data_IF_728119403558
#
_entry.id   IF_728119403558
#
_cell.length_a   1.000
_cell.length_b   1.000
_cell.length_c   1.000
_cell.angle_alpha   90.00
_cell.angle_beta   90.00
_cell.angle_gamma   90.00
#
_symmetry.space_group_name_H-M   'P 1'
#
loop_
_entity.id
_entity.type
_entity.pdbx_description
1 polymer ?
#
# COMPACT_ATOMS: atom_id res chain seq x y z
N UNK A 1 -19.10 31.70 23.93
CA UNK A 1 -18.92 32.34 22.09
C UNK A 1 -17.11 32.60 22.70
N UNK A 2 -16.38 31.66 22.40
CA UNK A 2 -15.13 31.45 22.36
C UNK A 2 -14.38 32.02 20.88
N UNK A 3 -14.25 32.48 19.99
CA UNK A 3 -13.53 32.30 19.21
C UNK A 3 -12.25 32.05 18.50
N UNK A 4 -12.41 30.67 17.78
CA UNK A 4 -11.32 30.08 17.49
C UNK A 4 -10.79 30.63 15.85
N UNK A 5 -10.14 31.69 16.16
CA UNK A 5 -9.23 31.98 15.17
C UNK A 5 -9.09 30.95 14.40
N UNK A 6 -9.44 30.90 13.00
CA UNK A 6 -9.57 29.92 11.76
C UNK A 6 -8.57 30.73 10.82
N UNK A 7 -7.19 30.14 10.92
CA UNK A 7 -6.30 30.51 10.05
C UNK A 7 -6.42 30.13 8.93
N UNK A 8 -6.89 30.68 7.66
CA UNK A 8 -7.06 30.26 6.27
C UNK A 8 -6.61 29.48 6.40
N UNK A 9 -7.29 27.92 5.94
CA UNK A 9 -6.74 26.71 5.39
C UNK A 9 -6.29 26.70 3.91
N UNK A 10 -5.43 26.70 3.42
CA UNK A 10 -5.01 26.60 1.67
C UNK A 10 -5.59 25.53 1.05
N UNK A 11 -6.37 25.95 -0.38
CA UNK A 11 -7.12 25.62 -0.97
C UNK A 11 -6.85 23.52 -1.20
N UNK A 12 -5.72 23.65 -1.15
CA UNK A 12 -5.38 21.51 -0.91
C UNK A 12 -5.79 21.09 -0.17
N UNK A 13 -5.40 21.47 1.37
CA UNK A 13 -5.66 21.55 3.31
C UNK A 13 -7.15 21.27 2.87
N UNK A 14 -8.10 22.17 2.27
CA UNK A 14 -9.87 22.11 2.00
C UNK A 14 -10.18 20.99 1.23
N UNK A 15 -9.47 21.03 0.34
CA UNK A 15 -10.12 20.27 -0.54
C UNK A 15 -9.81 18.12 -0.08
N UNK A 16 -8.46 18.30 0.61
CA UNK A 16 -7.94 16.84 1.70
C UNK A 16 -9.25 16.60 2.77
N UNK A 17 -9.85 17.92 3.44
CA UNK A 17 -10.42 18.02 4.27
C UNK A 17 -11.50 17.36 4.18
N UNK A 18 -12.52 17.87 2.51
CA UNK A 18 -13.53 17.55 2.19
C UNK A 18 -13.55 16.08 1.64
N UNK A 19 -12.35 15.27 1.00
CA UNK A 19 -11.80 14.52 0.78
C UNK A 19 -12.14 13.29 1.79
N UNK A 20 -11.48 13.27 3.15
CA UNK A 20 -11.42 12.57 3.87
C UNK A 20 -13.02 12.37 4.69
N UNK A 21 -13.80 13.54 5.08
CA UNK A 21 -14.99 13.71 5.14
C UNK A 21 -15.62 12.85 4.35
N UNK A 22 -16.26 13.08 3.34
CA UNK A 22 -16.27 11.91 2.26
C UNK A 22 -16.25 10.52 2.47
N UNK A 23 -14.66 10.19 2.62
CA UNK A 23 -14.61 8.74 2.82
C UNK A 23 -14.45 8.04 4.24
N UNK A 24 -14.82 9.27 5.04
CA UNK A 24 -15.27 8.83 6.78
C UNK A 24 -16.59 8.11 6.68
N UNK A 25 -17.61 9.29 5.72
CA UNK A 25 -18.98 9.04 5.75
C UNK A 25 -19.28 8.04 5.00
N UNK A 26 -18.03 7.40 3.79
CA UNK A 26 -18.62 6.10 2.58
C UNK A 26 -17.99 5.06 3.85
N UNK A 27 -17.18 4.97 4.52
CA UNK A 27 -16.43 3.83 4.98
C UNK A 27 -17.68 3.46 6.78
N UNK A 28 -18.45 4.64 7.62
CA UNK A 28 -19.72 4.44 8.09
C UNK A 28 -20.65 3.45 7.19
N UNK A 29 -21.32 4.50 6.07
CA UNK A 29 -21.86 3.60 5.71
C UNK A 29 -21.58 1.97 4.87
N UNK A 30 -20.53 1.44 4.56
CA UNK A 30 -19.91 0.07 4.13
C UNK A 30 -20.21 -0.13 5.46
N UNK A 31 -19.72 -0.61 6.65
CA UNK A 31 -19.47 -1.06 8.28
C UNK A 31 -21.13 -1.16 8.30
N UNK A 32 -21.97 0.04 7.93
CA UNK A 32 -23.88 -0.23 8.08
C UNK A 32 -24.18 -1.01 7.36
N UNK A 33 -23.18 -1.35 6.12
CA UNK A 33 -23.93 -2.54 4.84
C UNK A 33 -23.68 -4.08 5.41
N UNK A 34 -22.31 -4.17 6.59
CA UNK A 34 -21.68 -5.12 6.61
C UNK A 34 -23.21 -5.59 7.66
N UNK A 35 -23.47 -4.56 8.48
CA UNK A 35 -24.42 -5.30 9.46
C UNK A 35 -25.68 -5.61 9.33
N UNK A 36 -25.92 -5.42 8.43
CA UNK A 36 -27.60 -5.64 7.85
C UNK A 36 -27.59 -7.04 7.87
N UNK A 37 -29.31 -7.69 7.96
CA UNK A 37 -29.59 -9.04 8.03
C UNK A 37 -29.19 -9.63 6.57
N UNK A 38 -29.02 -10.91 7.11
CA UNK A 38 -29.05 -11.98 6.07
C UNK A 38 -29.80 -12.26 5.28
N UNK A 39 -29.51 -11.73 3.79
CA UNK A 39 -30.83 -11.89 2.70
C UNK A 39 -30.65 -10.20 2.01
N UNK A 40 -30.86 -9.50 2.93
CA UNK A 40 -30.76 -8.20 2.28
C UNK A 40 -29.80 -7.83 1.28
N UNK A 41 -30.33 -6.58 -0.16
CA UNK A 41 -29.58 -6.23 -1.07
C UNK A 41 -28.45 -5.89 -0.25
N UNK A 42 -28.31 -4.82 0.54
CA UNK A 42 -27.13 -4.24 1.22
C UNK A 42 -26.11 -4.96 1.88
N UNK A 43 -26.39 -6.67 2.42
CA UNK A 43 -25.45 -7.46 2.43
C UNK A 43 -25.24 -8.24 1.14
N UNK A 44 -25.91 -8.52 0.22
CA UNK A 44 -25.39 -8.73 -1.08
C UNK A 44 -24.24 -7.79 -1.61
N UNK A 45 -24.63 -6.92 -1.74
CA UNK A 45 -23.71 -5.61 -1.71
C UNK A 45 -22.51 -5.43 -1.39
N UNK A 46 -22.41 -5.52 0.00
CA UNK A 46 -21.24 -5.93 0.84
C UNK A 46 -20.67 -7.00 0.32
N UNK A 47 -21.13 -8.11 0.62
CA UNK A 47 -20.01 -9.68 0.11
C UNK A 47 -19.54 -9.18 -1.30
N UNK A 48 -20.55 -8.75 -2.41
CA UNK A 48 -20.46 -8.55 -3.74
C UNK A 48 -18.62 -7.54 -3.71
N UNK A 49 -18.29 -6.49 -3.27
CA UNK A 49 -17.76 -5.56 -2.70
C UNK A 49 -16.88 -6.24 -2.11
N UNK A 50 -16.82 -6.99 -0.91
CA UNK A 50 -15.36 -7.65 -0.74
C UNK A 50 -14.88 -8.76 -1.68
N UNK A 51 -16.40 -9.55 -2.20
CA UNK A 51 -15.40 -10.47 -3.76
C UNK A 51 -14.63 -9.79 -4.53
N UNK A 52 -15.03 -8.51 -4.32
CA UNK A 52 -14.50 -7.24 -5.65
C UNK A 52 -12.52 -7.16 -4.83
N UNK A 53 -12.91 -6.03 -3.59
CA UNK A 53 -11.36 -6.37 -2.39
C UNK A 53 -10.25 -7.11 -2.68
N UNK A 54 -11.09 -8.79 -2.40
CA UNK A 54 -10.13 -9.61 -2.79
C UNK A 54 -9.87 -9.89 -3.52
N UNK A 55 -10.14 -9.24 -4.89
CA UNK A 55 -9.26 -9.59 -6.01
C UNK A 55 -8.13 -8.38 -6.05
N UNK A 56 -8.11 -7.13 -5.37
CA UNK A 56 -6.91 -6.43 -5.34
C UNK A 56 -5.94 -6.49 -5.08
N UNK A 57 -4.33 -5.87 -5.50
CA UNK A 57 -3.28 -6.85 -5.84
C UNK A 57 -2.75 -6.31 -4.88
N UNK A 58 -2.07 -7.35 -3.76
CA UNK A 58 -1.36 -6.82 -2.20
C UNK A 58 0.10 -5.77 -2.32
N UNK A 59 -0.03 -5.80 -3.65
CA UNK A 59 0.79 -4.52 -3.97
C UNK A 59 0.20 -3.30 -3.82
N UNK A 60 -0.93 -3.47 -4.54
CA UNK A 60 -2.20 -1.99 -4.12
C UNK A 60 -2.10 -2.00 -2.32
N UNK A 61 -2.93 -2.94 -1.87
CA UNK A 61 -2.58 -2.54 -0.66
C UNK A 61 -1.47 -1.85 -0.14
N UNK A 62 -0.28 -2.62 -0.12
CA UNK A 62 0.40 -1.90 0.75
C UNK A 62 1.02 -0.44 0.26
N UNK A 63 1.12 -0.43 -0.80
CA UNK A 63 1.35 1.23 -1.52
C UNK A 63 -0.25 2.22 -1.24
N UNK A 64 -0.88 1.53 -0.92
CA UNK A 64 -2.01 2.72 -0.19
C UNK A 64 -2.08 2.76 1.27
N UNK A 65 -1.50 1.98 2.17
CA UNK A 65 -0.81 1.96 3.32
C UNK A 65 -0.19 3.30 3.77
N UNK A 66 0.90 3.68 2.48
CA UNK A 66 1.76 4.66 2.37
C UNK A 66 1.77 5.98 2.58
N UNK A 67 0.57 6.45 3.08
CA UNK A 67 0.40 7.60 3.36
C UNK A 67 1.59 8.66 2.84
N UNK A 68 1.36 9.90 2.62
CA UNK A 68 2.46 11.12 2.55
C UNK A 68 3.13 11.15 3.86
N UNK A 69 2.53 11.13 5.35
CA UNK A 69 2.96 11.56 6.08
C UNK A 69 4.00 10.22 6.71
N UNK A 70 3.57 9.24 5.57
CA UNK A 70 4.82 8.36 6.61
C UNK A 70 6.15 8.55 6.54
N UNK A 71 6.92 9.17 6.84
CA UNK A 71 8.08 9.02 7.43
C UNK A 71 9.45 8.14 7.49
N UNK A 72 9.03 6.76 8.06
CA UNK A 72 9.56 5.81 8.89
C UNK A 72 8.60 4.69 8.20
N UNK A 73 9.68 3.87 7.33
CA UNK A 73 9.48 2.67 7.00
C UNK A 73 10.28 1.64 7.52
N UNK A 74 9.69 0.35 8.29
CA UNK A 74 10.28 -0.68 9.37
C UNK A 74 10.53 -1.90 8.04
N UNK A 75 10.74 -2.43 7.76
CA UNK A 75 10.86 -3.71 6.84
C UNK A 75 11.97 -4.57 7.29
N UNK A 76 11.47 -5.28 7.88
CA UNK A 76 12.26 -7.17 8.17
C UNK A 76 12.02 -7.76 6.78
N UNK A 77 13.65 -8.25 7.21
CA UNK A 77 14.19 -9.01 6.27
C UNK A 77 14.95 -10.48 6.84
N UNK A 78 15.03 -11.53 6.07
CA UNK A 78 16.09 -12.19 6.38
C UNK A 78 17.11 -11.69 6.58
N UNK A 79 18.40 -11.67 7.57
CA UNK A 79 19.61 -11.80 7.52
C UNK A 79 20.45 -12.10 6.65
N UNK A 80 20.14 -13.81 5.83
CA UNK A 80 21.03 -13.88 4.92
C UNK A 80 20.91 -13.49 3.78
N UNK A 81 19.60 -12.53 3.36
CA UNK A 81 19.49 -11.14 2.12
C UNK A 81 20.37 -10.17 2.33
N UNK A 82 21.23 -9.86 1.96
CA UNK A 82 21.54 -8.38 1.22
C UNK A 82 20.60 -7.49 1.73
N UNK A 83 20.75 -5.92 2.59
CA UNK A 83 19.52 -5.08 2.08
C UNK A 83 20.05 -4.33 0.94
N UNK A 84 20.58 -4.05 -0.04
CA UNK A 84 20.82 -3.81 -1.48
C UNK A 84 19.75 -4.79 -2.11
N UNK A 85 19.74 -5.50 -2.45
CA UNK A 85 18.73 -6.24 -3.15
C UNK A 85 17.35 -6.50 -2.75
N UNK A 86 17.10 -6.09 -1.41
CA UNK A 86 15.82 -5.85 -1.12
C UNK A 86 15.28 -4.32 -1.39
N UNK A 87 16.27 -3.58 -1.63
CA UNK A 87 15.57 -2.08 -1.68
C UNK A 87 15.88 -2.00 -3.21
N UNK A 88 16.66 -2.96 -4.08
CA UNK A 88 16.58 -3.11 -5.89
C UNK A 88 15.03 -3.11 -6.09
N UNK A 89 14.88 -4.51 -5.41
CA UNK A 89 13.50 -4.85 -5.02
C UNK A 89 12.31 -4.01 -5.22
N UNK A 90 12.38 -3.52 -4.31
CA UNK A 90 11.34 -2.29 -3.88
C UNK A 90 11.09 -1.31 -4.64
N UNK A 91 12.66 -0.82 -4.99
CA UNK A 91 13.07 0.44 -5.99
C UNK A 91 11.61 0.22 -7.19
N UNK A 92 12.07 -1.85 -7.75
CA UNK A 92 11.12 -1.75 -8.72
C UNK A 92 9.95 -1.91 -8.44
N UNK A 93 8.96 -2.23 -7.59
CA UNK A 93 8.01 -2.45 -7.00
C UNK A 93 7.52 -0.75 -7.19
N UNK A 94 7.93 0.49 -6.68
CA UNK A 94 7.87 2.03 -6.35
C UNK A 94 7.61 2.09 -8.16
N UNK A 95 8.57 1.75 -8.93
CA UNK A 95 8.27 2.32 -10.47
C UNK A 95 7.53 1.94 -11.07
N UNK A 96 7.33 -0.03 -11.10
CA UNK A 96 6.31 -0.77 -11.48
C UNK A 96 5.02 0.21 -11.40
N UNK A 97 4.82 -0.11 -9.47
CA UNK A 97 3.61 0.46 -9.30
C UNK A 97 3.18 1.73 -9.79
N UNK A 98 3.81 2.60 -9.54
CA UNK A 98 3.51 4.30 -10.31
C UNK A 98 3.00 3.78 -11.61
N UNK A 99 3.81 3.53 -12.89
CA UNK A 99 3.44 3.79 -13.90
C UNK A 99 2.11 2.87 -14.34
N UNK A 100 2.42 1.57 -13.45
CA UNK A 100 0.72 1.18 -13.91
C UNK A 100 -0.57 1.48 -13.45
N UNK A 101 -0.59 2.41 -11.65
CA UNK A 101 -1.48 2.70 -11.43
C UNK A 101 -1.62 4.19 -11.93
N UNK A 102 -0.60 5.02 -12.75
CA UNK A 102 -1.09 5.80 -13.75
C UNK A 102 -1.53 6.02 -14.68
N UNK A 103 -1.58 4.73 -15.26
CA UNK A 103 -2.03 3.95 -16.41
C UNK A 103 -4.05 3.63 -16.03
N UNK A 104 -3.50 3.39 -14.96
CA UNK A 104 -5.50 2.83 -14.45
C UNK A 104 -5.96 3.91 -13.93
N UNK A 105 -5.12 4.80 -13.32
CA UNK A 105 -6.14 6.50 -13.08
C UNK A 105 -6.87 7.03 -13.94
N UNK A 106 -6.01 7.12 -15.51
CA UNK A 106 -6.19 7.47 -16.54
C UNK A 106 -7.39 6.94 -17.00
N UNK A 107 -7.41 5.89 -16.89
CA UNK A 107 -8.17 5.40 -17.58
C UNK A 107 -9.47 5.13 -16.83
N UNK A 108 -9.79 5.03 -16.20
CA UNK A 108 -10.61 5.27 -14.81
C UNK A 108 -11.39 6.52 -15.15
N UNK A 109 -10.83 7.53 -14.88
CA UNK A 109 -11.18 8.99 -15.52
C UNK A 109 -11.55 9.52 -17.30
N UNK A 110 -11.07 8.14 -17.91
CA UNK A 110 -11.88 8.32 -18.91
C UNK A 110 -13.02 7.30 -19.44
N UNK A 111 -13.25 6.19 -18.08
CA UNK A 111 -14.25 5.33 -17.76
C UNK A 111 -15.16 6.53 -17.11
N UNK A 112 -15.19 7.28 -16.37
CA UNK A 112 -16.61 8.30 -15.50
C UNK A 112 -17.31 8.87 -16.69
N UNK A 113 -17.15 9.80 -17.60
CA UNK A 113 -18.11 10.32 -18.46
C UNK A 113 -19.23 8.69 -19.07
N UNK A 114 -18.25 8.02 -19.17
CA UNK A 114 -19.06 6.70 -19.92
C UNK A 114 -19.82 6.27 -18.79
N UNK A 115 -20.00 6.15 -17.67
CA UNK A 115 -20.37 5.44 -16.63
C UNK A 115 -21.38 6.34 -15.84
N UNK A 116 -21.41 7.56 -15.84
CA UNK A 116 -21.87 8.96 -15.51
C UNK A 116 -23.45 8.49 -16.97
N UNK A 117 -23.35 8.23 -18.09
CA UNK A 117 -24.51 7.98 -18.47
C UNK A 117 -25.51 6.68 -18.14
N UNK A 118 -25.07 5.85 -17.18
CA UNK A 118 -25.60 5.40 -16.41
C UNK A 118 -26.74 5.66 -15.46
N UNK A 119 -25.93 6.57 -15.00
CA UNK A 119 -26.60 6.63 -13.52
C UNK A 119 -27.98 7.45 -13.59
N UNK A 120 -28.27 8.03 -14.85
CA UNK A 120 -29.91 8.42 -15.36
C UNK A 120 -30.71 6.94 -15.19
N UNK A 121 -30.50 5.62 -14.95
CA UNK A 121 -31.26 4.72 -14.40
C UNK A 121 -31.36 4.10 -13.06
N UNK A 122 -33.05 4.30 -12.56
CA UNK A 122 -33.59 4.01 -11.03
C UNK A 122 -32.57 2.78 -10.86
N UNK A 123 -31.71 1.89 -11.56
CA UNK A 123 -30.88 0.89 -10.73
C UNK A 123 -29.60 1.57 -9.57
N UNK A 124 -29.27 0.55 -8.68
CA UNK A 124 -28.28 0.93 -7.89
C UNK A 124 -26.89 1.22 -8.87
N UNK A 125 -26.69 2.48 -8.69
CA UNK A 125 -25.33 3.00 -9.50
C UNK A 125 -24.11 2.52 -9.03
N UNK A 126 -24.00 1.06 -8.92
CA UNK A 126 -22.94 -0.03 -8.47
C UNK A 126 -21.94 0.52 -9.78
N UNK A 127 -21.96 0.44 -10.84
CA UNK A 127 -20.89 0.47 -12.16
C UNK A 127 -19.97 2.03 -11.85
N UNK A 128 -20.77 3.31 -11.83
CA UNK A 128 -20.28 4.31 -11.40
C UNK A 128 -19.83 4.51 -10.31
N UNK A 129 -19.93 3.87 -8.94
CA UNK A 129 -19.08 4.10 -7.73
C UNK A 129 -18.51 2.89 -7.46
N UNK A 130 -17.86 2.19 -8.97
CA UNK A 130 -17.23 1.02 -8.68
C UNK A 130 -15.77 1.98 -9.78
N UNK A 131 -16.53 2.57 -10.47
CA UNK A 131 -15.44 3.35 -11.30
C UNK A 131 -14.59 4.40 -10.54
N UNK A 132 -15.48 5.30 -9.71
CA UNK A 132 -14.54 5.94 -8.81
C UNK A 132 -14.36 5.76 -8.21
N UNK A 133 -13.85 4.71 -6.86
CA UNK A 133 -13.68 3.77 -6.10
C UNK A 133 -12.21 3.27 -6.67
N UNK A 134 -12.04 2.91 -7.75
CA UNK A 134 -11.31 2.57 -8.42
C UNK A 134 -10.47 3.67 -8.95
N UNK A 135 -10.81 4.80 -9.47
CA UNK A 135 -10.22 5.80 -9.33
C UNK A 135 -9.14 6.48 -8.19
N UNK A 136 -9.63 6.35 -7.31
CA UNK A 136 -9.30 6.46 -6.16
C UNK A 136 -8.18 6.20 -5.75
N UNK A 137 -8.64 4.24 -5.48
CA UNK A 137 -7.51 3.76 -5.26
C UNK A 137 -6.63 3.88 -6.03
N UNK A 138 -6.68 3.59 -7.26
CA UNK A 138 -5.35 3.80 -8.10
C UNK A 138 -5.00 5.35 -7.85
N UNK A 139 -5.67 6.31 -8.02
CA UNK A 139 -4.69 8.11 -7.21
C UNK A 139 -3.71 7.56 -5.92
N UNK A 140 -4.53 7.24 -4.90
CA UNK A 140 -4.21 6.70 -3.43
C UNK A 140 -2.53 6.17 -3.97
N UNK A 141 -2.82 4.86 -4.39
CA UNK A 141 -1.80 4.03 -4.59
C UNK A 141 -0.55 4.57 -5.15
N UNK A 142 -0.88 5.19 -6.15
CA UNK A 142 -0.01 5.80 -6.80
C UNK A 142 0.89 7.18 -6.02
N UNK A 143 0.10 7.86 -5.50
CA UNK A 143 0.82 8.77 -4.33
C UNK A 143 1.87 7.74 -3.53
N UNK A 144 1.41 6.54 -2.56
CA UNK A 144 2.26 5.52 -2.07
C UNK A 144 3.60 5.06 -2.90
N UNK A 145 3.09 5.11 -4.31
CA UNK A 145 4.19 4.20 -5.15
C UNK A 145 5.74 5.62 -5.53
N UNK A 146 5.11 6.63 -4.89
CA UNK A 146 6.00 7.94 -5.24
C UNK A 146 6.72 8.31 -4.57
N UNK A 147 5.72 8.29 -2.58
CA UNK A 147 6.49 8.46 -1.71
C UNK A 147 7.30 7.23 -1.80
N UNK A 148 7.17 6.13 -1.80
CA UNK A 148 7.83 5.03 -1.57
C UNK A 148 9.03 5.17 -2.64
N UNK A 149 9.26 5.64 -3.76
CA UNK A 149 10.07 5.98 -4.59
C UNK A 149 11.30 6.92 -4.38
N UNK A 150 10.71 8.32 -3.82
CA UNK A 150 11.67 9.25 -3.12
C UNK A 150 12.09 8.56 -1.89
N UNK A 151 11.36 8.04 -1.10
CA UNK A 151 12.06 7.17 0.43
C UNK A 151 13.06 6.26 -0.19
N UNK A 152 13.09 5.54 -1.10
CA UNK A 152 14.61 4.58 -2.08
C UNK A 152 15.51 4.69 -2.19
N UNK A 153 15.03 6.23 -2.98
CA UNK A 153 15.98 7.30 -3.51
C UNK A 153 16.87 8.12 -2.85
N UNK A 154 16.18 8.44 -1.96
CA UNK A 154 17.00 9.98 -0.95
C UNK A 154 18.07 9.31 0.10
N UNK A 155 17.90 7.69 -0.01
CA UNK A 155 19.21 7.26 1.64
C UNK A 155 19.96 6.64 -0.13
N UNK A 156 20.12 6.92 -1.19
CA UNK A 156 21.19 6.24 -2.07
C UNK A 156 22.17 7.56 -1.97
N UNK A 157 22.11 9.22 -1.72
CA UNK A 157 22.72 10.29 -1.87
C UNK A 157 23.75 10.55 -0.11
N UNK A 158 22.57 10.28 1.22
CA UNK A 158 23.07 10.79 2.34
C UNK A 158 24.27 9.72 3.00
N UNK A 159 24.02 8.73 2.35
CA UNK A 159 25.51 7.95 2.62
C UNK A 159 26.87 8.46 2.15
N UNK A 160 26.76 8.87 1.09
CA UNK A 160 28.01 9.65 0.03
C UNK A 160 28.04 11.18 0.66
N UNK A 161 26.60 11.80 0.80
CA UNK A 161 27.57 13.21 1.44
C UNK A 161 28.01 13.43 3.12
N UNK A 162 27.56 12.21 3.94
CA UNK A 162 28.22 11.76 5.09
C UNK A 162 29.41 11.89 5.14
N UNK A 163 29.51 11.17 4.75
CA UNK A 163 31.62 10.06 4.72
C UNK A 163 32.24 11.27 4.44
N UNK A 164 31.83 12.16 3.34
CA UNK A 164 32.88 13.41 2.50
C UNK A 164 32.64 14.39 3.52
N UNK A 165 31.72 14.90 4.68
CA UNK A 165 31.65 15.37 5.02
C UNK A 165 32.28 15.61 6.42
N UNK A 166 32.47 14.76 7.00
CA UNK A 166 33.04 13.93 8.59
C UNK A 166 34.74 14.10 8.13
N UNK A 167 35.50 14.27 7.27
CA UNK A 167 36.71 14.56 7.81
C UNK A 167 37.35 15.79 7.20
N UNK A 168 36.17 16.66 7.38
CA UNK A 168 36.61 18.29 8.04
C UNK A 168 35.38 18.53 8.22
N UNK A 169 35.18 18.97 9.71
CA UNK A 169 34.75 19.94 10.50
C UNK A 169 34.33 19.25 11.84
N UNK A 170 35.53 19.42 13.04
CA UNK A 170 34.93 19.55 14.10
C UNK A 170 34.11 21.02 14.57
N UNK A 171 33.40 20.02 15.86
CA UNK A 171 32.81 20.71 16.86
C UNK A 171 31.64 21.27 17.24
N UNK A 172 30.91 20.61 17.98
CA UNK A 172 29.72 21.50 18.49
C UNK A 172 28.23 20.67 18.40
N UNK A 173 27.65 19.94 19.91
CA UNK A 173 26.17 19.23 20.12
C UNK A 173 25.43 20.31 19.37
N UNK A 174 24.38 19.78 18.78
CA UNK A 174 23.35 19.78 19.68
C UNK A 174 22.35 19.08 19.13
N UNK A 175 21.70 18.23 19.77
CA UNK A 175 20.83 17.05 19.73
C UNK A 175 19.45 17.23 18.82
N UNK A 176 19.23 16.53 17.90
CA UNK A 176 18.22 16.49 16.81
C UNK A 176 18.72 15.24 16.24
N UNK A 177 18.13 13.74 16.78
CA UNK A 177 18.45 12.45 16.76
C UNK A 177 17.85 12.46 15.42
N UNK A 178 18.84 12.59 13.75
CA UNK A 178 18.71 12.10 12.53
C UNK A 178 18.10 10.84 12.49
N UNK A 179 16.78 10.96 13.14
CA UNK A 179 16.09 9.40 11.96
C UNK A 179 16.30 9.03 10.63
N UNK A 180 17.24 7.95 10.56
CA UNK A 180 17.42 7.66 9.29
C UNK A 180 15.60 6.77 8.55
N UNK A 181 15.31 7.67 7.48
CA UNK A 181 14.24 6.99 7.32
C UNK A 181 13.95 5.95 7.15
N UNK A 182 14.71 4.48 7.28
CA UNK A 182 14.42 3.65 6.73
C UNK A 182 15.23 3.01 8.21
N UNK A 183 14.65 1.92 8.54
CA UNK A 183 14.82 1.07 9.82
C UNK A 183 14.83 -0.55 8.82
N UNK A 184 16.10 -1.14 8.30
CA UNK A 184 16.08 -2.78 7.70
C UNK A 184 16.43 -3.43 9.13
N UNK A 185 15.59 -4.17 9.56
CA UNK A 185 15.46 -4.96 10.57
C UNK A 185 16.03 -6.41 10.04
N UNK A 186 17.18 -6.84 9.99
CA UNK A 186 17.58 -8.15 9.82
C UNK A 186 17.24 -8.95 11.29
N UNK A 187 16.26 -10.32 10.48
CA UNK A 187 15.74 -10.94 11.28
C UNK A 187 16.29 -12.20 11.42
N UNK A 188 16.83 -13.05 12.06
CA UNK A 188 17.44 -14.13 12.27
C UNK A 188 16.04 -15.59 12.44
N UNK A 189 15.05 -14.86 13.10
CA UNK A 189 14.24 -15.62 13.19
C UNK A 189 13.27 -16.10 11.66
N UNK A 190 13.61 -15.42 11.04
CA UNK A 190 13.08 -15.19 9.96
C UNK A 190 13.56 -15.95 8.79
N UNK A 191 15.10 -16.38 8.65
CA UNK A 191 16.37 -16.94 8.51
C UNK A 191 16.30 -18.70 8.87
N UNK A 192 15.93 -18.73 10.05
CA UNK A 192 14.85 -20.38 10.71
C UNK A 192 14.42 -20.85 10.49
N UNK A 193 13.22 -19.98 9.63
CA UNK A 193 12.04 -20.43 8.87
C UNK A 193 12.29 -20.62 7.47
N UNK A 194 13.46 -20.13 6.76
CA UNK A 194 13.72 -20.17 5.70
C UNK A 194 15.33 -20.93 5.60
N UNK A 195 16.10 -21.14 6.54
CA UNK A 195 16.67 -22.32 6.48
C UNK A 195 16.90 -24.24 6.36
N UNK A 196 15.37 -24.07 7.25
CA UNK A 196 15.16 -25.60 6.89
C UNK A 196 14.80 -26.29 5.78
N UNK A 197 14.96 -25.14 3.70
CA UNK A 197 14.74 -26.16 2.83
C UNK A 197 15.77 -25.41 1.60
N UNK A 198 15.88 -25.87 0.67
CA UNK A 198 16.51 -25.33 -0.42
C UNK A 198 15.60 -24.37 -1.05
N UNK A 199 16.46 -23.31 -1.49
CA UNK A 199 15.74 -22.03 -1.96
C UNK A 199 15.34 -22.22 -3.41
N UNK A 200 15.15 -23.56 -4.18
CA UNK A 200 14.54 -24.00 -5.42
C UNK A 200 13.14 -24.16 -5.68
N UNK A 201 12.30 -24.48 -4.59
CA UNK A 201 11.26 -24.71 -4.36
C UNK A 201 10.60 -23.82 -3.12
N UNK A 202 9.58 -22.94 -3.97
CA UNK A 202 8.88 -21.96 -3.30
C UNK A 202 8.49 -22.10 -1.60
N UNK A 203 8.08 -21.05 -0.78
CA UNK A 203 7.89 -21.57 0.40
C UNK A 203 6.56 -22.63 0.70
N UNK A 204 6.44 -23.31 1.46
CA UNK A 204 5.38 -24.26 1.87
C UNK A 204 4.32 -23.61 2.54
N UNK A 205 2.69 -23.80 2.36
CA UNK A 205 2.04 -23.48 3.28
C UNK A 205 2.24 -23.25 4.82
N UNK A 206 2.43 -24.20 5.24
CA UNK A 206 2.96 -24.63 6.66
C UNK A 206 3.62 -23.84 6.80
N UNK A 207 5.25 -23.52 6.55
CA UNK A 207 6.04 -22.11 6.64
C UNK A 207 5.49 -20.54 6.74
N UNK A 208 5.04 -20.19 5.80
CA UNK A 208 4.11 -18.84 5.38
C UNK A 208 3.21 -18.97 6.49
N UNK A 209 2.28 -19.83 6.86
CA UNK A 209 1.09 -20.08 8.10
C UNK A 209 2.01 -19.77 9.13
N UNK A 210 3.52 -19.73 9.34
CA UNK A 210 3.92 -19.88 10.78
C UNK A 210 4.50 -18.11 10.96
N UNK A 211 5.12 -17.96 9.74
CA UNK A 211 5.86 -16.46 9.16
C UNK A 211 4.24 -15.67 9.34
N UNK A 212 3.43 -15.80 9.11
CA UNK A 212 2.03 -14.74 9.11
C UNK A 212 1.62 -14.72 11.00
N UNK A 213 1.52 -16.01 11.26
CA UNK A 213 1.34 -15.89 12.83
C UNK A 213 2.53 -14.99 13.75
N UNK A 214 3.65 -15.10 13.47
CA UNK A 214 4.58 -14.38 14.27
C UNK A 214 4.54 -12.99 13.60
N UNK A 215 4.98 -12.63 12.74
CA UNK A 215 4.48 -11.01 12.18
C UNK A 215 3.62 -10.38 12.16
N UNK A 216 2.33 -11.02 12.81
CA UNK A 216 0.68 -10.81 12.33
C UNK A 216 0.52 -10.24 11.11
N UNK A 217 0.56 -10.91 10.33
CA UNK A 217 0.40 -10.83 8.10
C UNK A 217 -0.91 -11.37 8.49
N UNK A 218 -1.87 -10.95 7.65
CA UNK A 218 -2.65 -11.80 6.54
C UNK A 218 -2.21 -13.01 5.38
N UNK A 219 -2.29 -14.22 6.44
CA UNK A 219 -2.29 -15.31 5.04
C UNK A 219 -2.92 -15.20 3.85
N UNK A 220 -4.22 -14.36 4.24
CA UNK A 220 -5.05 -14.77 2.34
C UNK A 220 -3.56 -14.03 1.17
N UNK A 221 -3.17 -12.47 1.72
CA UNK A 221 -2.77 -11.45 1.12
C UNK A 221 -1.29 -12.53 0.69
N UNK A 222 -0.56 -13.01 1.72
CA UNK A 222 0.75 -13.53 1.63
C UNK A 222 0.65 -14.68 0.79
N UNK A 223 -0.20 -15.49 0.27
CA UNK A 223 -0.50 -16.64 -0.34
C UNK A 223 -0.96 -16.30 -1.47
N UNK A 224 -1.36 -15.22 -2.10
CA UNK A 224 -2.13 -14.72 -2.85
C UNK A 224 -0.92 -13.88 -4.07
N UNK A 225 -0.03 -12.92 -2.83
CA UNK A 225 0.98 -12.30 -3.61
C UNK A 225 2.46 -13.40 -3.79
N UNK A 226 2.00 -14.68 -3.23
CA UNK A 226 3.17 -15.83 -3.95
C UNK A 226 2.46 -16.67 -5.13
N UNK A 227 1.64 -16.83 -5.27
CA UNK A 227 0.64 -17.48 -6.68
C UNK A 227 0.94 -16.31 -7.49
N UNK A 228 0.89 -15.20 -8.02
CA UNK A 228 0.67 -14.35 -8.14
C UNK A 228 2.49 -13.64 -9.03
N UNK A 229 3.65 -14.42 -8.27
CA UNK A 229 4.81 -13.98 -8.43
C UNK A 229 5.45 -15.10 -9.38
N UNK A 230 4.63 -16.16 -8.28
CA UNK A 230 5.83 -17.69 -8.52
C UNK A 230 4.14 -18.86 -8.83
N UNK A 231 3.61 -18.28 -10.05
CA UNK A 231 2.62 -19.62 -10.91
C UNK A 231 3.24 -20.98 -10.11
N UNK A 232 3.01 -21.60 -9.29
CA UNK A 232 3.50 -22.67 -9.20
C UNK A 232 3.34 -24.09 -10.69
N UNK A 233 3.91 -25.07 -11.01
CA UNK A 233 3.83 -25.47 -12.11
C UNK A 233 2.76 -25.95 -12.72
N UNK A 234 2.12 -26.53 -11.44
CA UNK A 234 0.51 -27.11 -11.69
C UNK A 234 -0.55 -26.06 -12.08
N UNK A 235 -0.16 -24.68 -12.25
CA UNK A 235 -1.39 -23.53 -12.69
C UNK A 235 -1.00 -23.19 -14.18
N UNK A 236 0.07 -24.00 -14.58
CA UNK A 236 0.62 -23.50 -16.44
C UNK A 236 -0.04 -24.51 -16.91
N UNK A 237 -0.82 -25.35 -17.09
CA UNK A 237 -1.20 -26.17 -17.80
C UNK A 237 -3.54 -26.29 -17.37
N UNK A 238 -3.52 -24.91 -17.44
CA UNK A 238 -5.43 -24.51 -17.90
C UNK A 238 -5.06 -23.74 -18.69
#
# INVERSE_FOLDING_TARGET
WLGVSAGGRTAPENAEAVADFVADKMNRAWIGFGSAPEGSVKRRIHSFGLKLLSRVRPSETLLKSLTKDVSMLEIVHPASINPRLVRRRLRHIAVRGAAIHKKYLYGSICMLPVTSVFMVLPLPNIPFFWTLFRAYSHWRALQGSERLHLLVSDCSGEGKTLLEKKNGMSTRKDGDSQYAPWNFQPSQKLDGFLERRGLDEGLDCDTISRICQTYDLDKVDVLKYRDLEWPSSASRTT
#
